data_IF_746478683177
#
_entry.id   IF_746478683177
#
_cell.length_a   1.000
_cell.length_b   1.000
_cell.length_c   1.000
_cell.angle_alpha   90.00
_cell.angle_beta   90.00
_cell.angle_gamma   90.00
#
_symmetry.space_group_name_H-M   'P 1'
#
loop_
_entity.id
_entity.type
_entity.pdbx_description
1 polymer ?
#
# COMPACT_ATOMS: atom_id res chain seq x y z
N UNK A 1 -9.81 19.94 -1.25
CA UNK A 1 -8.95 19.68 -1.58
C UNK A 1 -9.47 21.41 -2.43
N UNK A 2 -9.58 21.81 -3.02
CA UNK A 2 -9.76 22.82 -3.44
C UNK A 2 -10.79 23.94 -2.55
N UNK A 3 -11.55 23.72 -1.49
CA UNK A 3 -11.79 24.74 -0.49
C UNK A 3 -10.71 24.87 0.88
N UNK A 4 -9.35 24.18 0.79
CA UNK A 4 -8.37 24.47 1.57
C UNK A 4 -7.15 24.90 1.26
N UNK A 5 -6.86 25.85 2.15
CA UNK A 5 -5.64 27.03 2.06
C UNK A 5 -4.72 26.35 1.80
N UNK A 6 -4.22 25.25 1.70
CA UNK A 6 -3.02 24.51 1.98
C UNK A 6 -2.41 24.81 0.60
N UNK A 7 -0.92 24.88 0.80
CA UNK A 7 0.15 25.48 -0.35
C UNK A 7 0.95 24.16 -0.89
N UNK A 8 1.15 23.49 0.09
CA UNK A 8 2.07 22.49 -0.38
C UNK A 8 1.52 21.15 0.44
N UNK A 9 1.19 20.49 -0.38
CA UNK A 9 1.36 18.58 -0.03
C UNK A 9 2.27 18.00 -0.51
N UNK A 10 2.41 16.63 0.62
CA UNK A 10 3.42 15.82 0.00
C UNK A 10 2.09 14.38 0.33
N UNK A 11 2.79 13.75 -1.04
CA UNK A 11 2.06 12.36 -0.97
C UNK A 11 3.04 11.22 -0.86
N UNK A 12 3.26 10.35 0.13
CA UNK A 12 3.82 9.27 0.25
C UNK A 12 3.37 7.69 -0.18
N UNK A 13 3.79 7.37 -0.94
CA UNK A 13 3.68 5.57 -1.15
C UNK A 13 4.90 5.05 -1.38
N UNK A 14 4.82 3.64 -1.34
CA UNK A 14 6.38 3.01 -1.57
C UNK A 14 6.38 2.55 -2.91
N UNK A 15 5.53 2.26 -3.82
CA UNK A 15 5.72 2.07 -5.41
C UNK A 15 5.72 3.57 -6.22
N UNK A 16 6.64 3.47 -7.17
CA UNK A 16 6.37 4.73 -8.08
C UNK A 16 5.43 4.77 -8.93
N UNK A 17 4.47 3.24 -9.15
CA UNK A 17 3.21 3.70 -9.82
C UNK A 17 2.21 3.73 -9.39
N UNK A 18 2.17 4.05 -8.52
CA UNK A 18 1.12 4.23 -7.09
C UNK A 18 1.22 6.02 -6.98
N UNK A 19 2.25 6.78 -7.00
CA UNK A 19 2.83 7.74 -7.02
C UNK A 19 2.39 8.68 -8.45
N UNK A 20 2.41 8.33 -9.35
CA UNK A 20 2.07 8.71 -10.64
C UNK A 20 0.89 8.79 -11.12
N UNK A 21 0.18 7.89 -10.51
CA UNK A 21 -1.37 7.59 -10.56
C UNK A 21 -1.77 8.64 -9.77
N UNK A 22 -1.42 8.64 -8.68
CA UNK A 22 -2.00 9.89 -7.65
C UNK A 22 -1.86 11.51 -8.34
N UNK A 23 -0.59 11.68 -8.99
CA UNK A 23 0.19 12.63 -9.21
C UNK A 23 -1.26 13.32 -10.71
N UNK A 24 -1.39 12.26 -11.64
CA UNK A 24 -2.22 12.25 -12.65
C UNK A 24 -3.76 12.69 -11.96
N UNK A 25 -4.47 11.73 -10.47
CA UNK A 25 -5.52 12.47 -10.38
C UNK A 25 -5.40 14.06 -9.70
N UNK A 26 -4.51 13.99 -8.73
CA UNK A 26 -3.81 15.21 -8.44
C UNK A 26 -4.22 16.58 -9.79
N UNK A 27 -3.46 16.15 -10.78
CA UNK A 27 -3.52 17.09 -11.62
C UNK A 27 -4.92 17.35 -12.55
N UNK A 28 -5.89 16.57 -12.61
CA UNK A 28 -7.32 16.39 -12.62
C UNK A 28 -8.02 17.28 -11.94
N UNK A 29 -7.78 17.51 -10.94
CA UNK A 29 -8.57 18.65 -10.09
C UNK A 29 -7.82 19.88 -9.70
N UNK A 30 -6.36 20.19 -9.95
CA UNK A 30 -5.38 21.11 -9.45
C UNK A 30 -4.38 21.47 -10.41
N UNK A 31 -5.08 21.21 -11.83
CA UNK A 31 -4.00 21.49 -13.05
C UNK A 31 -2.98 22.55 -12.73
N UNK A 32 -3.18 23.68 -12.42
CA UNK A 32 -2.25 25.13 -11.89
C UNK A 32 -1.28 24.84 -11.13
N UNK A 33 -1.10 23.75 -10.51
CA UNK A 33 0.13 23.55 -9.62
C UNK A 33 0.87 23.05 -9.58
N UNK A 34 2.32 23.04 -9.00
CA UNK A 34 3.75 22.77 -9.76
C UNK A 34 3.49 21.37 -8.84
N UNK A 35 4.02 20.32 -9.88
CA UNK A 35 4.25 18.96 -9.47
C UNK A 35 5.66 18.67 -9.58
N UNK A 36 6.22 17.63 -8.35
CA UNK A 36 7.48 16.90 -7.99
C UNK A 36 7.52 15.88 -7.83
N UNK A 37 8.22 15.07 -8.35
CA UNK A 37 9.07 13.56 -7.45
C UNK A 37 9.99 13.47 -6.76
N UNK A 38 10.01 12.88 -5.88
CA UNK A 38 11.29 12.62 -5.04
C UNK A 38 11.24 10.73 -4.63
N UNK A 39 11.56 10.57 -5.86
CA UNK A 39 12.41 8.94 -6.03
C UNK A 39 13.19 8.63 -6.22
N UNK A 40 13.96 7.23 -6.96
CA UNK A 40 15.23 7.20 -6.85
C UNK A 40 16.09 8.00 -7.80
N UNK A 41 16.34 8.34 -8.66
CA UNK A 41 16.48 9.92 -9.21
C UNK A 41 16.26 10.65 -9.72
N UNK A 42 14.82 11.00 -9.08
CA UNK A 42 14.23 11.89 -9.17
C UNK A 42 14.23 12.94 -7.96
N UNK A 43 14.42 13.68 -7.72
CA UNK A 43 14.82 14.62 -6.84
C UNK A 43 14.29 16.38 -6.54
N UNK A 44 12.42 16.48 -7.08
CA UNK A 44 12.68 17.60 -7.39
C UNK A 44 11.49 17.98 -6.09
N UNK A 45 12.07 18.35 -4.94
CA UNK A 45 11.90 18.98 -3.80
C UNK A 45 11.21 20.08 -3.67
N UNK A 46 11.22 21.21 -4.46
CA UNK A 46 10.28 22.42 -4.95
C UNK A 46 9.09 22.52 -4.74
N UNK A 47 8.39 21.81 -5.48
CA UNK A 47 6.89 21.74 -6.10
C UNK A 47 6.38 21.75 -5.03
N UNK A 48 4.78 22.36 -5.63
CA UNK A 48 3.83 22.89 -4.34
C UNK A 48 3.07 20.73 -3.79
N UNK A 49 2.90 20.37 -5.02
CA UNK A 49 2.40 18.78 -4.68
C UNK A 49 3.68 17.98 -5.12
N UNK A 50 4.12 17.38 -3.91
CA UNK A 50 5.41 16.24 -4.24
C UNK A 50 4.93 15.00 -3.74
N UNK A 51 4.99 14.47 -4.63
CA UNK A 51 5.25 12.51 -4.81
C UNK A 51 6.45 11.90 -4.40
N UNK A 52 6.54 11.36 -2.92
CA UNK A 52 7.66 10.91 -2.89
C UNK A 52 7.79 9.30 -2.08
N UNK A 53 8.35 8.73 -2.60
CA UNK A 53 9.07 7.06 -2.36
C UNK A 53 9.35 6.97 -0.79
N UNK A 54 8.84 5.92 -0.03
CA UNK A 54 9.35 6.01 1.40
C UNK A 54 10.66 6.26 1.29
N UNK A 55 10.67 4.74 0.60
CA UNK A 55 12.67 4.54 0.36
C UNK A 55 13.55 5.56 0.35
N UNK A 56 13.17 7.05 -0.78
CA UNK A 56 14.21 7.72 -1.26
C UNK A 56 13.53 8.89 0.24
N UNK A 57 12.44 9.36 0.95
CA UNK A 57 12.05 9.70 1.83
C UNK A 57 12.82 9.72 3.14
N UNK A 58 12.11 8.51 3.50
CA UNK A 58 12.51 7.86 4.92
C UNK A 58 13.98 7.31 5.26
N UNK A 59 14.83 8.32 4.54
CA UNK A 59 16.34 8.36 4.91
C UNK A 59 16.59 9.91 6.17
N UNK A 60 16.84 9.66 7.53
CA UNK A 60 16.97 10.94 8.09
C UNK A 60 17.89 12.01 7.57
N UNK A 61 19.32 11.61 7.04
CA UNK A 61 20.37 12.66 6.16
C UNK A 61 19.26 13.34 5.29
N UNK A 62 18.29 12.86 4.66
CA UNK A 62 17.64 13.50 3.62
C UNK A 62 16.36 14.64 4.03
N UNK A 63 16.26 13.90 4.91
CA UNK A 63 15.18 14.79 5.50
C UNK A 63 15.38 16.16 6.04
N UNK A 64 17.14 16.07 6.84
CA UNK A 64 17.13 17.29 7.77
C UNK A 64 18.15 17.87 6.48
N UNK A 65 18.57 17.28 5.39
CA UNK A 65 18.92 18.39 4.48
C UNK A 65 18.29 18.86 3.17
N UNK A 66 16.97 18.51 3.34
CA UNK A 66 16.04 18.74 2.40
C UNK A 66 15.19 19.31 2.58
N UNK A 67 14.72 19.55 3.69
CA UNK A 67 13.27 19.47 4.26
C UNK A 67 13.14 20.39 5.56
N UNK A 68 12.47 21.08 5.85
CA UNK A 68 12.50 21.36 7.16
C UNK A 68 10.97 21.04 8.32
N UNK A 69 11.20 20.67 8.98
CA UNK A 69 9.69 19.83 9.88
C UNK A 69 8.18 20.61 9.28
N UNK A 70 8.62 21.88 8.73
CA UNK A 70 7.34 23.03 8.44
C UNK A 70 7.18 23.11 6.91
N UNK A 71 7.69 21.43 6.42
CA UNK A 71 7.64 21.97 4.88
C UNK A 71 6.33 22.05 4.13
N UNK A 72 5.53 21.22 4.62
CA UNK A 72 4.32 20.22 4.27
C UNK A 72 2.96 20.65 5.44
N UNK A 73 1.78 21.29 4.66
CA UNK A 73 0.86 21.82 5.34
C UNK A 73 -0.21 20.49 5.60
N UNK A 74 -0.18 19.79 4.40
CA UNK A 74 -1.02 18.49 4.35
C UNK A 74 0.07 16.94 4.03
N UNK A 75 -0.02 16.38 4.35
CA UNK A 75 0.59 14.84 4.20
C UNK A 75 -0.34 13.74 4.21
N UNK A 76 -0.17 13.37 2.98
CA UNK A 76 -1.13 11.84 2.61
C UNK A 76 -0.22 10.71 2.95
N UNK A 77 -0.70 9.34 3.16
CA UNK A 77 0.35 8.47 3.62
C UNK A 77 -0.50 7.20 3.20
N UNK A 78 -0.52 6.95 1.69
CA UNK A 78 -0.78 5.79 1.17
C UNK A 78 -0.53 4.42 2.10
N UNK A 79 -0.93 3.28 2.01
CA UNK A 79 -0.71 2.15 2.69
C UNK A 79 -0.52 2.39 3.86
N UNK A 80 -0.88 3.45 4.50
CA UNK A 80 -0.91 3.96 6.00
C UNK A 80 -0.46 2.35 7.19
N UNK A 81 -1.27 1.70 7.09
CA UNK A 81 -1.21 0.48 7.71
C UNK A 81 0.26 -0.32 7.69
N UNK A 82 1.34 0.18 6.87
CA UNK A 82 2.65 0.29 6.85
C UNK A 82 3.37 1.05 8.45
N UNK A 83 2.40 2.45 8.35
CA UNK A 83 3.24 3.70 8.81
C UNK A 83 3.84 2.88 10.34
N UNK A 84 3.84 2.14 10.89
CA UNK A 84 4.48 1.56 11.90
C UNK A 84 5.88 1.02 11.33
N UNK A 85 6.32 0.96 10.34
CA UNK A 85 7.82 0.24 10.04
C UNK A 85 8.75 1.51 10.00
N UNK A 86 10.28 1.63 10.41
CA UNK A 86 10.53 2.41 10.92
C UNK A 86 11.16 3.67 9.77
N UNK A 87 10.92 3.50 8.74
CA UNK A 87 10.81 4.33 7.37
C UNK A 87 9.97 4.98 7.71
N UNK A 88 8.92 5.24 7.82
CA UNK A 88 7.40 5.29 7.80
C UNK A 88 7.23 6.49 9.25
N UNK A 89 7.85 6.07 10.56
CA UNK A 89 7.97 6.54 11.42
C UNK A 89 9.06 7.82 10.98
N UNK A 90 10.17 7.55 10.42
CA UNK A 90 10.76 8.70 10.35
C UNK A 90 10.25 9.71 9.91
N UNK A 91 9.56 9.64 8.92
CA UNK A 91 8.63 10.56 8.28
C UNK A 91 7.82 11.71 8.75
N UNK A 92 6.95 10.87 9.61
CA UNK A 92 5.51 11.09 10.70
C UNK A 92 6.61 11.65 12.04
N UNK A 93 7.59 11.06 12.48
CA UNK A 93 8.26 12.23 13.38
C UNK A 93 9.10 13.88 12.93
N UNK A 94 9.57 13.72 11.81
CA UNK A 94 10.45 14.79 10.87
C UNK A 94 9.50 15.89 11.08
N UNK A 95 8.34 15.61 10.15
CA UNK A 95 7.10 16.67 9.71
C UNK A 95 6.32 16.86 10.80
N UNK A 96 5.90 18.32 10.35
CA UNK A 96 4.91 19.13 11.20
C UNK A 96 3.46 19.07 10.53
N UNK A 97 2.55 18.86 9.88
CA UNK A 97 1.74 19.02 9.17
C UNK A 97 0.62 19.18 9.98
N UNK A 98 -0.42 19.79 9.31
CA UNK A 98 -1.91 20.59 9.93
C UNK A 98 -2.08 19.86 9.65
N UNK A 99 -2.20 18.63 8.77
CA UNK A 99 -3.27 17.87 8.48
C UNK A 99 -2.42 16.11 8.10
N UNK A 100 -2.68 15.20 8.31
CA UNK A 100 -2.12 13.82 8.14
C UNK A 100 -3.68 12.97 7.96
N UNK A 101 -3.34 12.72 6.54
CA UNK A 101 -4.63 11.81 6.24
C UNK A 101 -3.57 10.56 5.64
N UNK A 102 -4.18 9.42 6.08
CA UNK A 102 -3.92 7.68 5.92
C UNK A 102 -4.78 7.20 5.15
N UNK A 103 -4.18 6.62 4.27
CA UNK A 103 -5.05 5.58 3.13
C UNK A 103 -4.54 4.14 3.36
N UNK A 104 -5.54 3.26 3.19
CA UNK A 104 -5.61 2.04 3.31
C UNK A 104 -6.80 1.03 3.39
N UNK A 105 -6.40 0.15 2.45
CA UNK A 105 -7.39 -0.77 2.28
C UNK A 105 -7.56 -2.15 3.77
N UNK A 106 -6.42 -2.34 4.17
CA UNK A 106 -6.70 -3.50 5.49
C UNK A 106 -5.97 -2.38 6.48
N UNK A 107 -6.93 -1.76 7.54
CA UNK A 107 -6.41 -1.07 8.74
C UNK A 107 -6.30 -1.78 9.76
N UNK A 108 -6.70 -3.29 9.79
CA UNK A 108 -6.70 -4.02 10.76
C UNK A 108 -5.01 -4.84 10.38
N UNK A 109 -4.39 -4.93 11.63
CA UNK A 109 -2.83 -5.11 11.15
C UNK A 109 -2.96 -6.54 12.00
N UNK A 110 -2.48 -7.72 11.64
CA UNK A 110 -2.15 -9.07 12.11
C UNK A 110 -1.12 -9.19 13.54
N UNK A 111 -0.66 -8.03 13.49
CA UNK A 111 0.57 -7.69 14.70
C UNK A 111 -0.06 -6.74 15.92
N UNK A 112 -1.04 -6.93 16.21
CA UNK A 112 -1.49 -6.44 16.72
C UNK A 112 -1.78 -4.64 17.26
N UNK A 113 -0.82 -3.99 16.53
CA UNK A 113 -0.41 -2.79 16.55
C UNK A 113 -1.37 -1.93 15.61
N UNK A 114 -2.20 -0.73 16.39
CA UNK A 114 -3.26 0.27 16.07
C UNK A 114 -2.60 1.17 14.96
N UNK A 115 -3.02 1.21 13.04
CA UNK A 115 -3.00 2.47 12.55
C UNK A 115 -3.74 3.26 13.17
N UNK A 116 -4.98 2.94 14.09
CA UNK A 116 -5.78 4.63 13.89
C UNK A 116 -4.62 5.41 15.23
N UNK A 117 -4.27 4.20 16.10
CA UNK A 117 -3.37 5.56 17.04
C UNK A 117 -3.04 6.63 16.51
N UNK A 118 -2.39 6.55 15.28
CA UNK A 118 -1.52 7.58 14.61
C UNK A 118 -2.61 8.57 13.96
N UNK A 119 -3.36 8.84 13.63
CA UNK A 119 -4.81 9.30 13.34
C UNK A 119 -5.49 9.75 14.31
N UNK A 120 -5.13 9.92 15.68
CA UNK A 120 -6.36 10.10 16.44
C UNK A 120 -7.82 9.29 16.44
N UNK A 121 -7.62 8.34 15.99
CA UNK A 121 -8.90 7.69 15.66
C UNK A 121 -9.92 7.98 14.66
N UNK A 122 -9.34 8.78 14.28
CA UNK A 122 -10.48 9.59 13.44
C UNK A 122 -10.38 9.05 11.90
N UNK A 123 -12.04 8.26 11.47
CA UNK A 123 -12.19 7.59 10.23
C UNK A 123 -12.89 8.43 9.61
N UNK A 124 -12.63 9.40 8.44
CA UNK A 124 -13.49 10.25 7.85
C UNK A 124 -14.45 9.63 7.20
N UNK A 125 -13.86 8.68 6.35
CA UNK A 125 -14.39 7.66 5.50
C UNK A 125 -13.96 6.30 5.40
N UNK A 126 -14.58 5.58 5.38
CA UNK A 126 -14.73 4.27 5.37
C UNK A 126 -15.67 3.43 4.33
N UNK A 127 -15.02 2.85 3.29
CA UNK A 127 -15.80 2.13 2.23
C UNK A 127 -15.74 0.43 2.47
N UNK A 128 -16.40 -0.75 2.75
CA UNK A 128 -16.22 -2.23 2.60
C UNK A 128 -15.99 -2.64 1.15
N UNK A 129 -15.81 -3.84 0.95
CA UNK A 129 -15.74 -4.58 -0.31
C UNK A 129 -17.09 -4.96 -1.05
N UNK A 130 -17.55 -5.16 0.23
CA UNK A 130 -19.29 -5.45 -0.38
C UNK A 130 -19.74 -4.09 -1.04
N UNK A 131 -19.85 -2.98 -0.29
CA UNK A 131 -20.22 -1.80 -0.83
C UNK A 131 -19.75 -1.59 -1.83
N UNK A 132 -18.71 -1.10 -2.08
CA UNK A 132 -17.88 -0.69 -3.47
C UNK A 132 -18.04 -1.57 -4.64
N UNK A 133 -18.58 -3.30 -4.15
CA UNK A 133 -19.10 -3.84 -5.32
C UNK A 133 -20.53 -3.75 -5.35
N UNK A 134 -21.40 -3.07 -4.23
CA UNK A 134 -22.69 -3.26 -4.01
C UNK A 134 -23.20 -1.57 -5.31
N UNK A 135 -22.22 -0.68 -5.31
CA UNK A 135 -22.05 0.82 -5.49
C UNK A 135 -21.30 0.41 -7.03
N UNK A 136 -20.71 -0.76 -7.65
CA UNK A 136 -20.28 -0.84 -8.86
C UNK A 136 -18.79 0.33 -8.84
N UNK A 137 -18.55 0.57 -7.86
CA UNK A 137 -17.08 1.33 -7.59
C UNK A 137 -16.30 -0.17 -8.21
N UNK A 138 -16.43 -1.39 -7.77
CA UNK A 138 -15.28 -2.53 -7.84
C UNK A 138 -16.30 -3.56 -8.89
N UNK A 139 -15.58 -4.53 -9.40
CA UNK A 139 -16.93 -5.37 -10.28
C UNK A 139 -16.82 -6.65 -8.96
N UNK A 140 -17.97 -7.21 -9.24
CA UNK A 140 -18.03 -8.71 -8.79
C UNK A 140 -17.08 -9.71 -8.67
N UNK A 141 -17.02 -10.14 -8.13
CA UNK A 141 -15.83 -11.51 -8.51
C UNK A 141 -16.64 -13.03 -7.48
N UNK A 142 -15.85 -13.94 -8.12
CA UNK A 142 -15.90 -14.93 -7.49
C UNK A 142 -15.21 -15.42 -6.81
N UNK A 143 -14.82 -15.87 -5.25
CA UNK A 143 -13.86 -16.53 -4.62
C UNK A 143 -14.10 -18.15 -4.90
N UNK A 144 -13.46 -18.81 -4.86
CA UNK A 144 -13.42 -20.02 -4.98
C UNK A 144 -11.76 -20.84 -3.65
N UNK A 145 -12.14 -21.33 -2.83
CA UNK A 145 -11.28 -21.73 -1.39
C UNK A 145 -11.25 -23.44 -2.08
N UNK A 146 -10.08 -23.68 -2.44
CA UNK A 146 -9.40 -25.05 -2.70
C UNK A 146 -8.77 -25.63 -2.22
N UNK A 147 -9.25 -26.47 -1.77
CA UNK A 147 -8.12 -27.41 -0.47
C UNK A 147 -6.85 -28.09 -1.00
N UNK A 148 -5.80 -27.94 -0.83
CA UNK A 148 -4.76 -28.92 -0.98
C UNK A 148 -4.26 -30.15 -0.43
N UNK A 149 -4.58 -31.34 -0.70
CA UNK A 149 -4.65 -32.27 -0.09
C UNK A 149 -3.39 -32.91 -0.23
N UNK A 150 -2.81 -32.97 -1.67
CA UNK A 150 -1.57 -33.08 -2.43
C UNK A 150 0.15 -32.90 -1.21
N UNK A 151 -0.11 -32.22 -0.19
CA UNK A 151 0.99 -31.93 0.56
C UNK A 151 0.90 -32.26 2.04
N UNK A 152 1.50 -32.97 2.97
CA UNK A 152 1.17 -33.04 4.44
C UNK A 152 1.70 -32.16 4.77
N UNK A 153 1.10 -31.07 4.78
CA UNK A 153 1.55 -29.32 5.89
C UNK A 153 1.83 -30.40 7.36
N UNK A 154 1.20 -31.49 8.22
CA UNK A 154 1.62 -31.70 9.51
C UNK A 154 3.27 -32.61 9.38
N UNK A 155 3.34 -32.34 8.47
CA UNK A 155 5.34 -32.99 8.63
C UNK A 155 6.35 -31.63 8.50
N UNK A 156 5.60 -30.08 8.12
CA UNK A 156 6.09 -29.52 7.77
C UNK A 156 6.47 -28.40 9.39
N UNK A 157 7.62 -27.77 9.74
CA UNK A 157 7.74 -27.43 10.99
C UNK A 157 6.80 -26.01 10.69
N UNK A 158 5.96 -25.08 11.69
CA UNK A 158 5.38 -23.86 11.75
C UNK A 158 5.89 -23.35 12.83
N UNK A 159 6.27 -21.98 12.11
CA UNK A 159 7.24 -21.48 13.15
C UNK A 159 6.52 -20.15 13.07
N UNK A 160 6.11 -18.81 14.25
CA UNK A 160 5.55 -18.08 14.59
C UNK A 160 4.87 -17.76 13.67
N UNK A 161 3.88 -18.24 13.12
CA UNK A 161 2.57 -18.35 12.37
C UNK A 161 2.57 -18.52 10.36
N UNK A 162 3.96 -19.05 10.13
CA UNK A 162 4.18 -19.41 9.00
C UNK A 162 5.26 -20.88 9.51
N UNK A 163 4.87 -21.24 8.35
CA UNK A 163 5.58 -22.52 7.57
C UNK A 163 7.31 -22.19 7.24
N UNK A 164 8.07 -23.25 7.79
CA UNK A 164 9.14 -22.53 7.02
C UNK A 164 9.74 -22.93 5.66
N UNK A 165 10.00 -21.81 4.74
CA UNK A 165 10.21 -21.42 3.53
C UNK A 165 10.79 -22.42 2.83
N UNK A 166 11.94 -23.14 3.23
CA UNK A 166 12.62 -23.88 2.92
C UNK A 166 11.86 -25.79 2.60
N UNK A 167 11.47 -25.86 3.36
CA UNK A 167 10.39 -26.81 3.50
C UNK A 167 9.09 -26.63 2.65
N UNK A 168 8.93 -26.05 2.69
CA UNK A 168 7.21 -25.16 2.24
C UNK A 168 7.76 -25.79 0.28
N UNK A 169 9.20 -25.26 0.00
CA UNK A 169 9.49 -25.10 -1.31
C UNK A 169 10.06 -26.58 -1.53
N UNK A 170 10.63 -27.68 -0.50
CA UNK A 170 10.73 -28.73 -0.88
C UNK A 170 9.33 -29.60 -0.75
N UNK A 171 8.30 -29.17 -0.45
CA UNK A 171 7.29 -29.72 -0.52
C UNK A 171 6.49 -29.66 -1.87
N UNK A 172 6.95 -28.26 -2.19
CA UNK A 172 5.83 -27.58 -4.01
C UNK A 172 6.64 -28.24 -5.13
N UNK A 173 8.46 -28.22 -4.92
CA UNK A 173 9.10 -28.67 -6.27
C UNK A 173 8.58 -30.40 -6.83
N UNK A 174 8.45 -30.70 -7.51
CA UNK A 174 8.56 -31.66 -8.33
C UNK A 174 6.93 -32.49 -8.51
N UNK A 175 6.06 -31.55 -7.32
CA UNK A 175 4.65 -32.23 -7.31
C UNK A 175 3.77 -32.00 -8.52
N UNK A 176 3.80 -33.11 -8.79
CA UNK A 176 3.21 -33.19 -10.15
C UNK A 176 1.88 -33.36 -10.22
N UNK A 177 1.09 -33.99 -8.78
CA UNK A 177 -0.28 -34.22 -8.08
C UNK A 177 -0.65 -32.66 -7.78
N UNK A 178 -0.04 -32.03 -7.28
CA UNK A 178 -0.41 -30.45 -7.13
C UNK A 178 -0.36 -29.51 -8.25
N UNK A 179 0.70 -29.59 -9.25
CA UNK A 179 -0.07 -28.86 -10.62
C UNK A 179 -0.63 -29.23 -11.47
N UNK A 180 -1.12 -30.63 -11.35
CA UNK A 180 -2.35 -31.47 -11.80
C UNK A 180 -3.57 -30.67 -10.97
N UNK A 181 -3.31 -30.48 -9.79
CA UNK A 181 -4.70 -29.81 -9.24
C UNK A 181 -4.83 -28.33 -9.83
N UNK A 182 -3.84 -27.63 -9.25
CA UNK A 182 -3.81 -26.56 -10.11
C UNK A 182 -4.03 -26.34 -11.36
N UNK A 183 -4.00 -26.62 -12.00
CA UNK A 183 -4.32 -27.05 -13.70
C UNK A 183 -5.83 -27.03 -14.11
N UNK A 184 -6.12 -28.26 -13.00
CA UNK A 184 -7.59 -28.88 -12.97
C UNK A 184 -8.51 -27.69 -12.75
N UNK A 185 -8.35 -26.86 -11.43
CA UNK A 185 -9.01 -25.69 -11.03
C UNK A 185 -8.47 -24.71 -11.88
N UNK A 186 -7.67 -24.13 -12.49
CA UNK A 186 -7.44 -23.63 -13.30
C UNK A 186 -8.70 -23.27 -14.35
N UNK A 187 -8.66 -24.33 -14.67
CA UNK A 187 -9.61 -25.03 -16.31
C UNK A 187 -10.89 -24.64 -16.00
N UNK A 188 -11.26 -25.03 -14.88
CA UNK A 188 -12.73 -25.50 -14.42
C UNK A 188 -13.38 -23.93 -13.80
N UNK A 189 -12.35 -23.33 -13.57
CA UNK A 189 -13.02 -21.90 -12.70
C UNK A 189 -12.23 -20.54 -13.69
N UNK A 190 -11.47 -21.19 -14.56
CA UNK A 190 -11.29 -19.70 -15.26
C UNK A 190 -12.39 -18.89 -16.34
N UNK A 191 -12.47 -17.83 -16.64
CA UNK A 191 -13.38 -17.55 -17.66
C UNK A 191 -12.51 -17.50 -18.81
N UNK A 192 -13.35 -17.87 -19.89
CA UNK A 192 -13.04 -17.61 -21.21
C UNK A 192 -12.28 -16.70 -22.01
N UNK A 193 -12.20 -15.57 -21.23
CA UNK A 193 -11.65 -14.82 -21.42
C UNK A 193 -10.51 -13.97 -20.67
N UNK A 194 -10.13 -14.44 -19.48
CA UNK A 194 -9.16 -14.31 -18.80
C UNK A 194 -7.69 -13.60 -19.23
N UNK A 195 -7.14 -12.59 -19.30
CA UNK A 195 -6.01 -11.86 -19.33
C UNK A 195 -5.18 -12.90 -18.38
N UNK A 196 -3.90 -13.75 -18.39
CA UNK A 196 -3.22 -14.06 -17.79
C UNK A 196 -1.94 -13.27 -17.41
#
# INVERSE_FOLDING_TARGET
FDSMPYKRVLFVAHREEILRQAAEAFHNVRPDDSYGFFTGDKKNADADLLFASVASLGKEEVLKRKFSPDSFEYIVMDECHHSTADQYQKILDFFHPAYLLGLTATPERMDGRSVYELYDFEVPYEITLKEAVNRGVLVPFHYYGIMDDTVDYSALHFVRGHYEESELTAAYLENTKRDQLILGCFRKYHPKHALG
#
